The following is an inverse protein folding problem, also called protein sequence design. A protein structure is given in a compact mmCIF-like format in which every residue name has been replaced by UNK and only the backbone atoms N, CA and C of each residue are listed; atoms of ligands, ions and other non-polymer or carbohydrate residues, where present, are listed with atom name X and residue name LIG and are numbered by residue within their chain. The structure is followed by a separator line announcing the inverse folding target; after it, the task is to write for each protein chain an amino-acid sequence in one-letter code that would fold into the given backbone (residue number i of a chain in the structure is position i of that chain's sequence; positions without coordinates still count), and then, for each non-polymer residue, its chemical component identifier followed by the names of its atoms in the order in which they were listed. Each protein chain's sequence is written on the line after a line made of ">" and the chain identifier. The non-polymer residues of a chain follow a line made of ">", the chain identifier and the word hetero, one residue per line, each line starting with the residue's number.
data_IF_488018580907
#
_entry.id   IF_488018580907
#
_cell.length_a   1.000
_cell.length_b   1.000
_cell.length_c   1.000
_cell.angle_alpha   90.00
_cell.angle_beta   90.00
_cell.angle_gamma   90.00
#
_symmetry.space_group_name_H-M   'P 1'
#
loop_
_entity.id
_entity.type
_entity.pdbx_description
1 polymer ?
#
# COMPACT_ATOMS: atom_id res chain seq x y z
N UNK A 1 37.26 -21.61 -26.82
CA UNK A 1 36.43 -21.32 -27.80
C UNK A 1 34.72 -21.20 -27.45
N UNK A 2 34.26 -20.47 -26.41
CA UNK A 2 32.89 -20.36 -25.93
C UNK A 2 31.76 -19.96 -26.89
N UNK A 3 30.79 -21.08 -26.81
CA UNK A 3 29.80 -20.90 -27.54
C UNK A 3 28.66 -19.39 -27.64
N UNK A 4 29.07 -18.97 -28.03
CA UNK A 4 28.47 -17.23 -28.33
C UNK A 4 26.21 -17.80 -28.84
N UNK A 5 26.18 -18.68 -28.75
CA UNK A 5 24.69 -19.18 -29.17
C UNK A 5 23.57 -19.46 -28.83
N UNK A 6 23.61 -19.88 -27.25
CA UNK A 6 22.74 -20.17 -26.78
C UNK A 6 22.23 -18.72 -25.37
N UNK A 7 22.96 -17.61 -25.41
CA UNK A 7 22.31 -16.67 -24.33
C UNK A 7 21.34 -16.01 -25.72
N UNK A 8 20.78 -16.14 -26.28
CA UNK A 8 20.06 -15.04 -27.03
C UNK A 8 18.54 -16.09 -27.08
N UNK A 9 18.87 -17.33 -27.03
CA UNK A 9 17.33 -17.74 -26.63
C UNK A 9 16.78 -17.61 -25.87
N UNK A 10 17.06 -17.28 -24.46
CA UNK A 10 17.29 -17.14 -23.02
C UNK A 10 16.02 -15.33 -22.86
N UNK A 11 16.60 -14.60 -23.87
CA UNK A 11 15.77 -12.93 -24.12
C UNK A 11 14.36 -13.01 -24.42
N UNK A 12 13.93 -14.24 -25.37
CA UNK A 12 12.97 -14.11 -26.25
C UNK A 12 11.85 -14.66 -25.42
N UNK A 13 12.05 -15.12 -24.53
CA UNK A 13 10.73 -15.46 -23.65
C UNK A 13 10.09 -14.69 -22.37
N UNK A 14 10.53 -13.82 -22.05
CA UNK A 14 10.36 -12.37 -21.06
C UNK A 14 9.65 -11.40 -21.32
N UNK A 15 9.18 -11.33 -23.18
CA UNK A 15 8.24 -10.69 -23.77
C UNK A 15 6.29 -10.97 -23.03
N UNK A 16 6.42 -10.13 -22.07
CA UNK A 16 4.30 -10.37 -21.69
C UNK A 16 4.17 -9.85 -20.41
N UNK A 17 5.06 -9.00 -20.01
CA UNK A 17 4.63 -7.74 -18.81
C UNK A 17 5.50 -6.46 -18.79
N UNK A 18 4.96 -5.50 -19.85
CA UNK A 18 5.10 -4.36 -20.28
C UNK A 18 5.29 -3.80 -18.58
N UNK A 19 6.05 -4.30 -17.65
CA UNK A 19 6.65 -3.33 -16.27
C UNK A 19 6.74 -2.21 -16.20
N UNK A 20 7.11 -2.09 -17.15
CA UNK A 20 7.79 -0.18 -17.23
C UNK A 20 6.72 0.91 -17.78
N UNK A 21 5.71 0.36 -18.04
CA UNK A 21 4.30 1.51 -18.50
C UNK A 21 3.88 1.86 -17.30
N UNK A 22 4.45 2.09 -15.85
CA UNK A 22 3.38 2.51 -14.98
C UNK A 22 3.99 3.80 -14.93
N UNK A 23 2.97 5.37 -14.56
CA UNK A 23 3.29 6.45 -14.72
C UNK A 23 4.16 6.69 -13.43
N UNK A 24 5.62 6.89 -13.78
CA UNK A 24 6.67 7.48 -12.97
C UNK A 24 6.71 8.48 -12.21
N UNK A 25 5.46 8.91 -12.36
CA UNK A 25 5.60 9.91 -11.47
C UNK A 25 3.63 10.16 -10.91
N UNK A 26 3.29 10.59 -9.93
CA UNK A 26 1.84 11.04 -9.32
C UNK A 26 2.01 12.58 -9.24
N UNK A 27 0.81 13.37 -9.70
CA UNK A 27 0.46 14.50 -9.56
C UNK A 27 1.90 15.88 -10.18
N UNK A 28 2.36 15.05 -11.20
CA UNK A 28 3.80 15.66 -11.58
C UNK A 28 5.45 15.42 -10.74
N UNK A 29 5.36 15.20 -9.33
CA UNK A 29 6.42 13.83 -8.76
C UNK A 29 6.23 12.90 -8.87
N UNK A 30 7.87 13.03 -9.03
CA UNK A 30 8.28 11.43 -9.39
C UNK A 30 8.53 10.78 -8.05
N UNK A 31 8.61 9.33 -8.01
CA UNK A 31 8.66 8.74 -6.86
C UNK A 31 10.01 8.42 -6.48
N UNK A 32 11.39 9.11 -6.65
CA UNK A 32 12.54 9.47 -6.33
C UNK A 32 12.90 10.91 -5.71
N UNK A 33 11.80 11.86 -5.88
CA UNK A 33 11.91 13.41 -5.55
C UNK A 33 11.73 13.27 -4.09
N UNK A 34 10.22 12.79 -4.00
CA UNK A 34 9.40 12.87 -2.65
C UNK A 34 10.33 11.53 -1.18
N UNK A 35 10.98 10.77 -1.59
CA UNK A 35 11.17 10.14 -0.88
C UNK A 35 10.29 8.37 -0.81
N UNK A 36 10.58 7.67 -0.25
CA UNK A 36 9.79 6.43 -0.43
C UNK A 36 8.70 6.96 1.45
N UNK A 37 9.58 7.65 2.46
CA UNK A 37 8.64 8.05 3.23
C UNK A 37 7.36 8.91 3.36
N UNK A 38 7.65 9.81 2.48
CA UNK A 38 6.75 10.91 2.13
C UNK A 38 5.65 9.86 1.17
N UNK A 39 5.75 9.14 0.44
CA UNK A 39 4.88 8.08 -0.31
C UNK A 39 4.15 7.25 0.58
N UNK A 40 4.65 6.92 1.24
CA UNK A 40 4.40 5.54 2.27
C UNK A 40 3.07 6.54 3.26
N UNK A 41 3.54 7.57 3.62
CA UNK A 41 2.44 8.89 4.38
C UNK A 41 1.11 8.82 3.99
N UNK A 42 1.11 8.85 2.70
CA UNK A 42 -0.05 9.07 1.34
C UNK A 42 -1.00 8.05 0.74
N UNK A 43 -0.11 6.40 0.93
CA UNK A 43 -0.23 5.57 0.60
C UNK A 43 -0.68 4.66 1.22
N UNK A 44 -2.25 4.36 1.33
CA UNK A 44 -2.74 2.98 2.26
C UNK A 44 -2.35 1.82 1.79
N UNK A 45 -1.65 0.49 1.86
CA UNK A 45 -2.19 -0.54 1.24
C UNK A 45 -3.28 -1.48 2.27
N UNK A 46 -4.55 -2.13 1.66
CA UNK A 46 -4.80 -2.72 2.54
C UNK A 46 -5.03 -4.38 2.22
N UNK A 47 -4.16 -5.26 2.90
CA UNK A 47 -4.47 -6.40 2.21
C UNK A 47 -5.33 -7.16 2.27
N UNK A 48 -5.14 -8.00 1.37
CA UNK A 48 -6.69 -9.46 0.96
C UNK A 48 -7.19 -9.68 2.08
N UNK A 49 -6.54 -10.09 3.26
CA UNK A 49 -6.92 -10.84 4.07
C UNK A 49 -6.55 -10.12 5.59
N UNK A 50 -7.30 -9.81 6.46
CA UNK A 50 -7.13 -8.45 7.62
C UNK A 50 -6.38 -9.58 8.80
N UNK A 51 -5.42 -8.78 8.99
CA UNK A 51 -4.95 -9.21 10.37
C UNK A 51 -4.46 -8.10 11.42
N UNK A 52 -4.92 -8.49 12.65
CA UNK A 52 -4.78 -7.72 13.93
C UNK A 52 -3.98 -8.26 14.68
N UNK A 53 -3.48 -6.92 15.20
CA UNK A 53 -2.29 -7.50 16.58
C UNK A 53 -3.32 -8.12 17.69
N UNK A 54 -2.77 -8.74 18.86
CA UNK A 54 -3.48 -8.99 19.95
C UNK A 54 -3.04 -8.38 20.66
N UNK A 55 -3.71 -7.01 20.78
CA UNK A 55 -3.79 -5.99 21.61
C UNK A 55 -5.18 -4.96 21.58
N UNK A 56 -4.94 -3.69 22.12
CA UNK A 56 -6.09 -2.80 22.01
C UNK A 56 -6.57 -2.53 20.21
N UNK A 57 -8.07 -2.24 20.63
CA UNK A 57 -8.67 -1.69 18.95
C UNK A 57 -7.67 -0.63 18.31
N UNK A 58 -7.41 0.33 19.72
CA UNK A 58 -6.58 1.62 19.64
C UNK A 58 -5.83 1.60 19.33
N UNK A 59 -5.06 0.17 19.97
CA UNK A 59 -3.51 0.18 19.47
C UNK A 59 -3.55 -0.37 17.81
N UNK A 60 -4.84 -0.79 17.29
CA UNK A 60 -4.46 -1.79 16.08
C UNK A 60 -4.68 -0.43 15.13
N UNK A 61 -5.77 0.18 15.42
CA UNK A 61 -6.32 1.33 14.44
C UNK A 61 -5.21 2.75 14.74
N UNK A 62 -4.38 2.82 15.73
CA UNK A 62 -3.88 4.40 15.98
C UNK A 62 -2.79 4.12 16.85
N UNK A 63 -1.84 3.11 16.07
CA UNK A 63 -0.11 3.23 17.28
C UNK A 63 0.20 4.01 17.82
N UNK A 64 0.64 5.14 17.11
CA UNK A 64 1.40 6.51 17.08
C UNK A 64 0.68 7.49 17.91
N UNK A 65 -0.98 6.87 18.52
CA UNK A 65 -1.73 7.79 19.58
C UNK A 65 -1.95 9.34 18.91
N UNK A 66 -1.83 9.53 17.40
CA UNK A 66 -1.88 10.66 16.90
C UNK A 66 -3.64 11.12 16.88
N UNK A 67 -4.54 10.28 17.26
CA UNK A 67 -5.74 10.69 16.62
C UNK A 67 -6.45 11.17 17.86
N UNK A 68 -7.40 11.80 18.13
CA UNK A 68 -8.72 11.95 19.14
C UNK A 68 -9.16 10.81 19.52
N UNK A 69 -10.32 10.45 20.37
CA UNK A 69 -11.26 9.31 20.58
C UNK A 69 -12.44 9.52 20.16
N UNK A 70 -12.27 11.12 19.33
CA UNK A 70 -13.77 11.45 18.61
C UNK A 70 -13.24 11.31 17.07
N UNK A 71 -12.14 11.01 16.88
CA UNK A 71 -11.71 10.96 15.24
C UNK A 71 -11.88 9.27 14.80
N UNK A 72 -11.80 8.73 15.82
CA UNK A 72 -11.31 7.10 15.76
C UNK A 72 -12.84 6.91 15.81
N UNK A 73 -14.03 7.21 16.59
CA UNK A 73 -14.95 7.05 16.81
C UNK A 73 -15.99 6.79 15.49
N UNK A 74 -15.39 8.69 14.90
CA UNK A 74 -16.06 9.20 13.46
C UNK A 74 -15.47 7.77 12.43
N UNK A 75 -13.98 7.79 12.28
CA UNK A 75 -13.50 6.91 11.27
C UNK A 75 -14.73 5.60 11.22
N UNK A 76 -14.67 4.82 12.59
CA UNK A 76 -15.41 3.67 12.75
C UNK A 76 -17.11 3.86 12.15
N UNK A 77 -17.96 5.09 12.26
CA UNK A 77 -19.21 5.25 12.05
C UNK A 77 -19.10 4.90 10.37
N UNK A 78 -17.96 5.88 9.78
CA UNK A 78 -17.89 6.02 7.99
C UNK A 78 -17.74 4.80 7.97
N UNK A 79 -17.70 3.62 8.31
CA UNK A 79 -16.76 2.05 7.92
C UNK A 79 -18.14 1.40 8.48
N UNK A 80 -18.63 1.70 8.92
CA UNK A 80 -20.14 1.24 9.54
C UNK A 80 -19.70 0.15 10.39
N UNK A 81 -18.57 0.05 11.10
CA UNK A 81 -18.48 -0.64 12.45
C UNK A 81 -18.72 -0.12 13.47
N UNK A 82 -18.95 0.53 13.70
CA UNK A 82 -19.63 1.53 15.18
C UNK A 82 -20.82 0.88 15.20
N UNK A 83 -22.05 0.46 15.91
CA UNK A 83 -23.32 -0.24 16.14
C UNK A 83 -23.90 0.65 15.65
N UNK A 84 -24.43 0.75 15.00
CA UNK A 84 -25.64 1.60 14.54
C UNK A 84 -26.39 1.45 15.94
N UNK A 85 -26.70 2.69 16.09
CA UNK A 85 -27.82 2.81 17.44
C UNK A 85 -29.18 2.49 16.62
N UNK A 86 -29.41 1.33 17.86
CA UNK A 86 -30.69 0.98 17.39
C UNK A 86 -31.49 2.16 17.85
N UNK A 87 -33.04 2.96 16.93
CA UNK A 87 -33.66 3.62 17.88
C UNK A 87 -35.02 2.64 17.46
#
# INVERSE_FOLDING_TARGET
>A
MGNQRNDKALKANHSSLDYDKWPTKVDGVSYDEAGLRSWRSRVCALPQRAALFAATLRDNLDPANKHTDADIYKALEQVTLCARRCN
#
